data_IF_016643274295
#
_entry.id   IF_016643274295
#
_cell.length_a   1.000
_cell.length_b   1.000
_cell.length_c   1.000
_cell.angle_alpha   90.00
_cell.angle_beta   90.00
_cell.angle_gamma   90.00
#
_symmetry.space_group_name_H-M   'P 1'
#
loop_
_entity.id
_entity.type
_entity.pdbx_description
1 polymer ?
#
# COMPACT_ATOMS: atom_id res chain seq x y z
N UNK A 1 -10.03 11.26 -21.31
CA UNK A 1 -10.14 9.75 -21.50
C UNK A 1 -11.17 8.87 -22.83
N UNK A 2 -12.07 8.67 -21.91
CA UNK A 2 -13.43 7.82 -23.13
C UNK A 2 -13.26 8.45 -24.06
N UNK A 3 -13.36 10.12 -24.87
CA UNK A 3 -13.50 10.42 -25.82
C UNK A 3 -12.04 10.56 -26.65
N UNK A 4 -10.89 10.48 -25.97
CA UNK A 4 -9.30 10.42 -26.38
C UNK A 4 -9.49 8.96 -26.48
N UNK A 5 -9.77 8.07 -26.31
CA UNK A 5 -9.40 6.62 -26.37
C UNK A 5 -9.88 6.16 -27.31
N UNK A 6 -11.64 6.84 -27.97
CA UNK A 6 -12.24 6.19 -28.84
C UNK A 6 -12.90 5.54 -28.22
N UNK A 7 -12.95 4.81 -26.95
CA UNK A 7 -13.87 3.69 -26.57
C UNK A 7 -14.15 4.21 -25.32
N UNK A 8 -15.85 3.55 -25.19
CA UNK A 8 -16.60 3.41 -23.87
C UNK A 8 -15.97 2.52 -22.68
N UNK A 9 -15.25 2.99 -21.25
CA UNK A 9 -14.99 2.28 -20.71
C UNK A 9 -15.56 2.05 -19.33
N UNK A 10 -17.58 2.67 -19.29
CA UNK A 10 -18.37 2.27 -18.52
C UNK A 10 -19.40 2.34 -19.13
N UNK A 11 -20.31 1.69 -18.70
CA UNK A 11 -21.54 1.17 -19.03
C UNK A 11 -23.14 1.62 -17.87
N UNK A 12 -23.76 2.18 -18.25
CA UNK A 12 -25.09 2.79 -17.41
C UNK A 12 -25.72 1.49 -17.27
N UNK A 13 -25.92 1.00 -16.55
CA UNK A 13 -26.60 -0.72 -16.00
C UNK A 13 -27.82 0.04 -14.69
N UNK A 14 -28.96 -0.18 -14.88
CA UNK A 14 -30.29 0.30 -14.42
C UNK A 14 -29.64 0.45 -12.68
N UNK A 15 -29.36 0.16 -12.16
CA UNK A 15 -29.10 0.39 -11.01
C UNK A 15 -27.64 0.74 -10.49
N UNK A 16 -26.20 0.64 -11.91
CA UNK A 16 -24.95 1.05 -11.41
C UNK A 16 -24.22 1.29 -12.56
N UNK A 17 -23.20 1.58 -12.29
CA UNK A 17 -22.22 1.60 -13.22
C UNK A 17 -21.54 0.79 -12.95
N UNK A 18 -20.66 0.04 -14.93
CA UNK A 18 -20.81 -1.40 -15.29
C UNK A 18 -19.03 -0.55 -15.54
N UNK A 19 -17.83 -1.74 -15.71
CA UNK A 19 -16.70 -1.26 -16.24
C UNK A 19 -17.06 -2.36 -17.50
N UNK A 20 -16.98 -1.65 -18.58
CA UNK A 20 -16.86 -2.48 -20.27
C UNK A 20 -15.45 -3.06 -19.74
N UNK A 21 -15.08 -4.39 -21.44
CA UNK A 21 -14.07 -5.34 -21.27
C UNK A 21 -12.61 -3.75 -21.16
N UNK A 22 -12.81 -2.49 -21.65
CA UNK A 22 -11.85 -1.92 -21.99
C UNK A 22 -11.75 -1.04 -20.95
N UNK A 23 -12.81 -0.47 -20.22
CA UNK A 23 -12.66 -0.56 -18.82
C UNK A 23 -11.46 -0.97 -17.65
N UNK A 24 -11.96 -2.68 -17.67
CA UNK A 24 -11.42 -3.51 -17.02
C UNK A 24 -10.16 -3.44 -17.34
N UNK A 25 -9.33 -3.89 -18.88
CA UNK A 25 -8.50 -3.59 -19.14
C UNK A 25 -7.53 -2.33 -18.53
N UNK A 26 -8.13 -1.25 -19.27
CA UNK A 26 -7.61 -0.11 -18.23
C UNK A 26 -6.91 0.03 -16.92
N UNK A 27 -8.45 -0.64 -15.89
CA UNK A 27 -8.10 -0.38 -14.86
C UNK A 27 -6.60 -1.41 -14.34
N UNK A 28 -6.63 -2.89 -14.72
CA UNK A 28 -5.23 -3.48 -14.80
C UNK A 28 -4.32 -2.62 -14.95
N UNK A 29 -4.20 -1.95 -16.37
CA UNK A 29 -2.87 -1.65 -16.29
C UNK A 29 -2.59 0.06 -15.66
N UNK A 30 -3.46 0.68 -15.23
CA UNK A 30 -3.15 1.84 -14.38
C UNK A 30 -2.58 1.07 -13.08
N UNK A 31 -3.51 0.48 -12.48
CA UNK A 31 -3.24 -0.22 -10.83
C UNK A 31 -1.26 -0.73 -11.17
N UNK A 32 -0.93 -1.01 -12.06
CA UNK A 32 0.08 -1.53 -12.37
C UNK A 32 1.07 0.21 -12.72
N UNK A 33 0.49 0.71 -13.17
CA UNK A 33 1.60 2.28 -13.60
C UNK A 33 1.71 3.17 -12.03
N UNK A 34 0.91 2.59 -11.32
CA UNK A 34 0.72 3.67 -10.09
C UNK A 34 1.66 3.15 -8.64
N UNK A 35 1.45 1.27 -9.03
CA UNK A 35 2.46 0.97 -8.70
C UNK A 35 3.78 1.30 -8.60
N UNK A 36 3.94 1.42 -10.29
CA UNK A 36 5.28 1.76 -10.20
C UNK A 36 5.82 3.25 -10.52
N UNK A 37 4.76 3.90 -10.38
CA UNK A 37 4.76 5.42 -9.89
C UNK A 37 5.34 5.80 -8.53
N UNK A 38 4.79 5.00 -7.43
CA UNK A 38 5.18 4.98 -5.97
C UNK A 38 6.76 4.44 -5.94
N UNK A 39 6.87 3.55 -6.83
CA UNK A 39 8.34 3.07 -6.64
C UNK A 39 9.10 4.14 -6.37
N UNK A 40 8.29 4.56 -7.47
CA UNK A 40 9.77 5.50 -8.40
C UNK A 40 9.77 7.08 -7.27
N UNK A 41 8.99 7.37 -6.72
CA UNK A 41 8.79 8.44 -6.12
C UNK A 41 9.49 7.92 -4.49
N UNK A 42 8.88 6.68 -4.14
CA UNK A 42 10.50 6.09 -3.37
C UNK A 42 11.54 6.13 -3.77
N UNK A 43 12.08 5.58 -4.57
CA UNK A 43 13.74 5.75 -5.10
C UNK A 43 14.10 7.26 -5.05
N UNK A 44 13.11 7.83 -5.31
CA UNK A 44 13.77 9.28 -5.38
C UNK A 44 13.70 10.06 -3.78
N UNK A 45 12.52 9.59 -3.14
CA UNK A 45 12.43 10.26 -1.94
C UNK A 45 14.16 9.11 -0.79
N UNK A 46 14.51 8.36 -1.58
CA UNK A 46 15.56 7.60 -0.71
C UNK A 46 17.14 8.40 -1.09
N UNK A 47 17.14 9.12 -1.86
CA UNK A 47 18.08 10.02 -2.47
C UNK A 47 18.59 11.29 -1.51
N UNK A 48 17.36 11.38 -0.83
CA UNK A 48 16.95 12.50 0.01
C UNK A 48 17.98 12.14 1.29
N UNK A 49 19.53 12.69 1.93
CA UNK A 49 19.67 12.62 2.97
C UNK A 49 18.47 12.61 4.28
N UNK A 50 17.65 13.74 4.01
CA UNK A 50 16.72 13.75 5.36
C UNK A 50 15.51 12.57 5.13
N UNK A 51 15.69 11.50 4.33
CA UNK A 51 14.62 10.20 4.34
C UNK A 51 14.64 9.26 5.35
N UNK A 52 13.96 9.64 6.14
CA UNK A 52 13.95 8.29 6.90
C UNK A 52 12.49 7.31 6.66
N UNK A 53 12.13 6.12 6.18
CA UNK A 53 11.07 5.58 6.16
C UNK A 53 11.11 4.90 7.22
N UNK A 54 9.40 5.01 7.61
CA UNK A 54 8.78 4.15 8.65
C UNK A 54 8.84 2.73 8.80
N UNK A 55 9.73 2.14 9.93
CA UNK A 55 9.51 1.15 10.57
C UNK A 55 7.69 0.98 9.92
N UNK A 56 7.57 -0.73 9.36
CA UNK A 56 6.43 -0.92 9.27
C UNK A 56 6.39 -2.57 10.03
N UNK A 57 5.56 -2.97 11.17
CA UNK A 57 5.36 -4.27 11.23
C UNK A 57 3.68 -4.65 11.04
N UNK A 58 3.89 -6.08 10.70
CA UNK A 58 2.23 -6.60 10.42
C UNK A 58 2.21 -7.58 11.46
N UNK A 59 1.19 -7.29 12.88
CA UNK A 59 1.05 -8.16 13.53
C UNK A 59 -0.01 -9.04 13.42
N UNK A 60 0.24 -10.42 13.62
CA UNK A 60 -0.83 -11.54 12.91
C UNK A 60 -1.69 -11.53 13.97
N UNK A 61 -2.70 -12.15 14.22
CA UNK A 61 -3.83 -12.53 14.65
C UNK A 61 -3.30 -13.70 15.77
N UNK A 62 -3.02 -13.32 16.98
CA UNK A 62 -2.96 -14.31 18.53
C UNK A 62 -1.41 -13.93 18.94
N UNK A 63 -0.61 -12.79 18.53
CA UNK A 63 0.45 -12.02 19.42
C UNK A 63 -0.21 -11.32 20.78
N UNK A 64 0.69 -12.20 21.61
CA UNK A 64 0.39 -11.15 23.13
C UNK A 64 0.65 -9.88 23.07
N UNK A 65 -0.35 -9.22 23.04
CA UNK A 65 -0.51 -8.10 23.18
C UNK A 65 0.55 -7.13 24.49
N UNK A 66 1.40 -7.88 25.34
CA UNK A 66 2.14 -7.10 25.99
C UNK A 66 3.68 -7.10 25.72
N UNK A 67 4.05 -8.46 24.86
CA UNK A 67 5.38 -8.10 24.55
C UNK A 67 5.73 -7.71 23.22
N UNK A 68 4.54 -7.03 22.50
CA UNK A 68 4.27 -6.31 21.21
C UNK A 68 4.61 -4.89 21.64
N UNK A 69 3.94 -4.52 23.36
CA UNK A 69 4.01 -3.02 23.47
C UNK A 69 5.34 -2.56 24.33
N UNK A 70 6.40 -3.83 25.37
CA UNK A 70 7.62 -3.58 25.42
C UNK A 70 8.50 -3.21 24.02
N UNK A 71 8.19 -4.04 23.60
CA UNK A 71 8.90 -3.95 21.85
C UNK A 71 9.01 -2.58 21.13
N UNK A 72 7.91 -1.89 21.13
CA UNK A 72 7.37 -1.23 20.89
C UNK A 72 7.66 0.27 22.00
N UNK A 73 8.05 0.14 23.35
CA UNK A 73 8.08 1.00 24.12
C UNK A 73 10.09 1.17 24.05
N UNK A 74 10.68 0.32 24.06
CA UNK A 74 11.89 0.09 23.58
C UNK A 74 11.83 0.80 22.35
N UNK A 75 11.48 0.41 20.52
CA UNK A 75 12.12 0.54 20.14
C UNK A 75 11.51 2.65 19.71
N UNK A 76 10.65 3.18 20.49
CA UNK A 76 10.68 4.42 20.72
C UNK A 76 11.38 5.43 21.09
N UNK A 77 12.14 4.22 22.52
CA UNK A 77 13.37 5.13 22.70
C UNK A 77 14.76 4.87 22.47
N UNK A 78 14.48 3.99 21.44
CA UNK A 78 16.24 3.31 20.79
C UNK A 78 16.43 4.69 19.27
N UNK A 79 15.09 4.65 18.67
CA UNK A 79 15.16 5.41 17.73
C UNK A 79 13.40 6.29 16.94
N UNK A 80 13.52 6.93 18.25
CA UNK A 80 12.46 8.03 18.19
C UNK A 80 12.01 8.86 16.92
N UNK A 81 12.95 9.02 15.89
CA UNK A 81 13.09 9.93 15.12
C UNK A 81 12.66 8.99 13.75
N UNK A 82 12.52 7.62 13.63
CA UNK A 82 12.02 6.91 12.64
C UNK A 82 10.65 6.62 12.94
N UNK A 83 9.73 6.71 12.13
CA UNK A 83 8.24 6.78 12.58
C UNK A 83 7.76 5.14 11.99
N UNK A 84 6.91 4.69 13.28
CA UNK A 84 6.18 3.26 12.88
C UNK A 84 5.10 3.23 12.58
N UNK A 85 5.08 2.49 11.62
CA UNK A 85 3.44 2.29 11.45
C UNK A 85 2.71 0.64 11.38
N UNK A 86 2.10 0.54 12.22
CA UNK A 86 1.19 -1.02 12.71
C UNK A 86 0.33 -1.49 11.78
N UNK A 87 0.01 -2.27 11.21
CA UNK A 87 -0.75 -3.20 10.54
C UNK A 87 -1.54 -4.41 11.12
N UNK A 88 -2.51 -4.52 11.90
CA UNK A 88 -3.20 -5.69 11.91
C UNK A 88 -3.37 -6.95 10.42
N UNK A 89 -3.27 -8.27 10.56
CA UNK A 89 -3.32 -8.95 9.58
C UNK A 89 -3.80 -10.22 10.21
N UNK A 90 -5.01 -10.71 9.28
CA UNK A 90 -5.42 -11.87 9.14
C UNK A 90 -3.58 -13.39 9.10
N UNK A 91 -3.81 -14.27 10.24
CA UNK A 91 -2.58 -14.58 10.24
C UNK A 91 -2.55 -16.05 8.79
N UNK A 92 -3.56 -15.97 8.28
CA UNK A 92 -3.68 -16.86 7.02
C UNK A 92 -2.87 -16.12 5.70
N UNK A 93 -2.23 -14.37 5.94
CA UNK A 93 -1.82 -14.01 4.88
C UNK A 93 -0.81 -13.31 5.14
N UNK A 94 -0.19 -13.29 6.83
CA UNK A 94 0.63 -12.62 6.69
C UNK A 94 2.59 -13.32 6.29
N UNK A 95 1.90 -14.42 5.43
CA UNK A 95 3.22 -15.37 5.58
C UNK A 95 3.57 -15.07 4.18
N UNK A 96 2.77 -13.98 3.16
CA UNK A 96 2.76 -13.83 1.88
C UNK A 96 2.73 -12.34 1.31
N UNK A 97 2.80 -11.27 2.27
CA UNK A 97 2.82 -10.08 2.08
C UNK A 97 3.78 -9.69 1.99
N UNK A 98 4.01 -8.73 0.56
CA UNK A 98 5.09 -7.82 0.16
C UNK A 98 4.35 -6.14 1.01
N UNK A 99 5.26 -5.54 1.70
CA UNK A 99 4.96 -4.36 1.91
C UNK A 99 4.56 -3.63 0.91
N UNK A 100 3.09 -2.99 1.04
CA UNK A 100 2.91 -2.37 -0.16
C UNK A 100 3.67 -1.39 -0.24
N UNK A 101 4.14 -1.04 -1.21
CA UNK A 101 5.01 0.30 -1.54
C UNK A 101 4.36 1.35 -1.65
N UNK A 102 4.04 1.80 -0.68
CA UNK A 102 4.07 3.58 -0.31
C UNK A 102 5.17 3.96 0.46
N UNK A 103 5.81 5.19 0.33
CA UNK A 103 6.89 5.42 0.91
C UNK A 103 6.67 5.75 2.61
#
# INVERSE_FOLDING_TARGET
>A
LEAELGVKLFVRAPRHLALTPAGAQLLQETRKLFIRFERAKCAVRRTSALYQPPLRIGVADGISQPRLAECLAGWQALAPAVPLELSEMPSKRANSYSFRSVC
#
